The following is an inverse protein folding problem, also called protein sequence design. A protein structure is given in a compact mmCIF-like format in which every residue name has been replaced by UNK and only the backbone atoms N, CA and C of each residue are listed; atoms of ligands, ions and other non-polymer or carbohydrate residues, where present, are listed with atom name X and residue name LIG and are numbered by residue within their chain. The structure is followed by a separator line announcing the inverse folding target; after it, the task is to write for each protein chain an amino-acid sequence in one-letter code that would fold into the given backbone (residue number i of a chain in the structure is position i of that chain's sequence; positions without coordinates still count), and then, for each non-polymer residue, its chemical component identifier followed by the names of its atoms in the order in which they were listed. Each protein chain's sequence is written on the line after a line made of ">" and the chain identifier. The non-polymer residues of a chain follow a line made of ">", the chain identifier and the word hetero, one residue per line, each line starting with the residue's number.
data_IF_976810514627
#
_entry.id   IF_976810514627
#
_cell.length_a   1.000
_cell.length_b   1.000
_cell.length_c   1.000
_cell.angle_alpha   90.00
_cell.angle_beta   90.00
_cell.angle_gamma   90.00
#
_symmetry.space_group_name_H-M   'P 1'
#
loop_
_entity.id
_entity.type
_entity.pdbx_description
1 polymer ?
#
# COMPACT_ATOMS: atom_id res chain seq x y z
N UNK A 1 24.12 41.04 54.32
CA UNK A 1 24.36 40.80 52.99
C UNK A 1 24.33 38.71 53.08
N UNK A 2 23.45 38.87 52.97
CA UNK A 2 23.77 37.04 52.67
C UNK A 2 21.45 36.34 52.32
N UNK A 3 20.86 37.43 52.52
CA UNK A 3 19.20 37.06 51.74
C UNK A 3 18.73 37.91 50.34
N UNK A 4 19.86 38.04 49.45
CA UNK A 4 19.64 38.47 47.98
C UNK A 4 19.61 37.65 46.92
N UNK A 5 20.22 36.51 47.79
CA UNK A 5 20.66 35.33 46.55
C UNK A 5 20.34 34.78 45.63
N UNK A 6 19.04 34.41 46.44
CA UNK A 6 17.74 33.25 46.65
C UNK A 6 16.90 33.49 45.41
N UNK A 7 16.49 34.59 45.54
CA UNK A 7 15.18 35.51 44.30
C UNK A 7 15.64 34.93 43.20
N UNK A 8 16.38 35.02 42.50
CA UNK A 8 17.14 35.36 40.90
C UNK A 8 17.69 34.14 40.66
N UNK A 9 17.47 32.91 41.42
CA UNK A 9 17.82 31.56 41.39
C UNK A 9 16.33 30.87 40.62
N UNK A 10 15.32 31.28 41.55
CA UNK A 10 13.57 30.84 41.25
C UNK A 10 13.26 31.17 40.20
N UNK A 11 13.76 32.36 39.73
CA UNK A 11 12.88 33.12 38.36
C UNK A 11 13.38 32.41 37.01
N UNK A 12 14.79 32.36 36.59
CA UNK A 12 15.44 31.67 35.89
C UNK A 12 14.97 30.17 35.07
N UNK A 13 14.95 29.04 36.28
CA UNK A 13 14.25 27.68 36.33
C UNK A 13 12.85 27.72 35.51
N UNK A 14 11.74 28.65 35.80
CA UNK A 14 10.69 28.44 35.89
C UNK A 14 10.22 29.22 34.25
N UNK A 15 11.64 30.40 33.62
CA UNK A 15 11.17 30.50 32.01
C UNK A 15 12.07 29.40 31.10
N UNK A 16 12.56 28.28 31.78
CA UNK A 16 13.27 27.32 31.03
C UNK A 16 11.99 26.06 30.44
N UNK A 17 10.73 26.18 31.39
CA UNK A 17 9.91 24.92 31.33
C UNK A 17 8.44 25.31 30.65
N UNK A 18 8.75 26.66 29.49
CA UNK A 18 7.72 26.98 28.85
C UNK A 18 8.17 26.97 27.21
N UNK A 19 9.04 26.08 27.04
CA UNK A 19 9.14 25.69 25.31
C UNK A 19 8.40 25.01 25.20
N UNK A 20 7.11 25.39 24.31
CA UNK A 20 5.95 24.43 23.91
C UNK A 20 7.21 23.25 23.31
N UNK A 21 7.00 22.03 23.68
CA UNK A 21 7.56 20.49 22.95
C UNK A 21 6.81 20.67 21.41
N UNK A 22 7.68 20.45 20.42
CA UNK A 22 7.73 20.43 19.40
C UNK A 22 6.39 19.21 19.27
N UNK A 23 5.60 19.38 18.35
CA UNK A 23 4.96 18.09 18.43
C UNK A 23 5.27 16.68 17.80
N UNK A 24 5.65 15.94 18.24
CA UNK A 24 6.27 14.49 18.11
C UNK A 24 5.63 13.89 16.63
N UNK A 25 6.39 14.13 15.43
CA UNK A 25 6.13 13.51 14.59
C UNK A 25 5.72 12.26 14.82
N UNK A 26 4.97 11.65 14.12
CA UNK A 26 4.82 10.25 14.56
C UNK A 26 5.13 9.66 13.98
N UNK A 27 6.42 8.67 14.49
CA UNK A 27 7.37 7.62 13.59
C UNK A 27 6.64 6.64 13.59
N UNK A 28 5.95 6.34 12.21
CA UNK A 28 6.03 4.96 11.97
C UNK A 28 6.78 4.14 11.70
N UNK A 29 7.14 2.54 12.19
CA UNK A 29 7.73 1.97 12.48
C UNK A 29 7.31 0.34 11.76
N UNK A 30 7.67 0.89 9.84
CA UNK A 30 6.94 -0.46 9.17
C UNK A 30 8.27 -1.79 9.64
N UNK A 31 7.34 -2.77 9.34
CA UNK A 31 8.23 -4.05 9.63
C UNK A 31 7.85 -4.90 8.30
N UNK A 32 8.68 -5.57 7.88
CA UNK A 32 8.28 -6.33 6.72
C UNK A 32 7.80 -7.85 7.06
N UNK A 33 6.00 -7.92 6.65
CA UNK A 33 5.77 -8.89 7.90
C UNK A 33 6.16 -10.59 6.58
N UNK A 34 5.75 -10.00 5.20
CA UNK A 34 6.32 -11.09 4.23
C UNK A 34 6.68 -10.41 3.06
N UNK A 35 7.38 -11.17 2.14
CA UNK A 35 7.78 -10.69 0.83
C UNK A 35 7.67 -12.12 0.03
N UNK A 36 6.83 -11.85 -1.47
CA UNK A 36 6.76 -12.61 -2.04
C UNK A 36 6.74 -12.58 -3.78
N UNK A 37 7.04 -13.53 -4.13
CA UNK A 37 6.92 -13.38 -5.94
C UNK A 37 6.28 -13.32 -6.89
N UNK A 38 5.48 -12.33 -7.90
CA UNK A 38 4.81 -13.03 -9.03
C UNK A 38 5.37 -13.97 -9.70
N UNK A 39 6.58 -14.58 -9.88
CA UNK A 39 7.52 -15.02 -10.85
C UNK A 39 6.89 -16.82 -11.37
N UNK A 40 5.52 -16.68 -10.84
CA UNK A 40 5.02 -18.42 -10.95
C UNK A 40 5.68 -19.07 -11.75
N UNK A 41 5.64 -20.34 -11.24
CA UNK A 41 6.98 -21.55 -12.39
C UNK A 41 6.66 -21.65 -13.64
N UNK A 42 5.47 -21.49 -13.71
CA UNK A 42 4.78 -21.53 -15.16
C UNK A 42 4.34 -20.68 -15.90
N UNK A 43 3.78 -19.27 -15.42
CA UNK A 43 3.29 -18.55 -16.00
C UNK A 43 3.71 -17.04 -15.04
N UNK A 44 4.98 -16.33 -15.25
CA UNK A 44 4.63 -15.32 -14.53
C UNK A 44 3.81 -13.92 -14.79
N UNK A 45 3.69 -13.50 -13.93
CA UNK A 45 2.93 -12.00 -14.05
C UNK A 45 3.96 -11.33 -15.14
N UNK A 46 3.40 -10.78 -15.82
CA UNK A 46 4.43 -10.19 -16.68
C UNK A 46 5.56 -8.77 -16.01
N UNK A 47 4.15 -7.98 -15.94
CA UNK A 47 4.51 -6.77 -14.86
C UNK A 47 3.15 -5.81 -14.09
N UNK A 48 3.04 -6.58 -12.79
CA UNK A 48 2.27 -6.13 -11.97
C UNK A 48 2.37 -4.64 -11.31
N UNK A 49 1.34 -4.03 -11.78
CA UNK A 49 1.46 -2.36 -11.84
C UNK A 49 0.07 -1.84 -10.25
N UNK A 50 -0.57 -2.34 -10.02
CA UNK A 50 -1.72 -2.37 -8.73
C UNK A 50 -1.73 -3.47 -7.87
N UNK A 51 -2.08 -2.96 -6.88
CA UNK A 51 -2.25 -4.23 -5.64
C UNK A 51 -3.39 -3.97 -4.64
N UNK A 52 -4.52 -4.50 -4.26
CA UNK A 52 -5.73 -4.65 -3.62
C UNK A 52 -5.85 -5.84 -2.59
N UNK A 53 -6.07 -5.48 -0.97
CA UNK A 53 -6.32 -6.76 -0.29
C UNK A 53 -7.94 -6.76 -0.12
N UNK A 54 -8.36 -7.71 -0.34
CA UNK A 54 -9.44 -8.08 -0.16
C UNK A 54 -9.54 -8.99 1.84
N UNK A 55 -9.94 -7.99 2.85
CA UNK A 55 -9.55 -8.75 3.72
C UNK A 55 -11.09 -9.74 4.05
N UNK A 56 -12.32 -9.74 3.33
CA UNK A 56 -13.04 -10.91 3.72
C UNK A 56 -12.32 -12.38 3.07
N UNK A 57 -12.01 -12.35 1.99
CA UNK A 57 -11.64 -13.61 1.08
C UNK A 57 -10.01 -14.03 2.01
N UNK A 58 -9.38 -12.83 2.41
CA UNK A 58 -7.86 -12.68 2.59
C UNK A 58 -6.95 -13.25 1.47
N UNK A 59 -7.51 -12.14 0.97
CA UNK A 59 -6.75 -12.14 -0.93
C UNK A 59 -6.11 -10.98 -1.43
N UNK A 60 -4.62 -11.19 -1.82
CA UNK A 60 -4.38 -9.88 -3.24
C UNK A 60 -5.20 -10.30 -4.23
N UNK A 61 -5.71 -8.91 -4.85
CA UNK A 61 -6.17 -8.57 -6.24
C UNK A 61 -4.98 -7.74 -6.77
N UNK A 62 -4.29 -8.11 -7.68
CA UNK A 62 -3.39 -7.47 -8.65
C UNK A 62 -3.32 -7.22 -9.82
N UNK A 63 -3.16 -6.59 -10.31
CA UNK A 63 -3.35 -6.19 -12.03
C UNK A 63 -2.36 -5.83 -12.47
N UNK A 64 -2.20 -5.76 -13.73
CA UNK A 64 -0.95 -6.19 -14.51
C UNK A 64 -1.48 -5.06 -15.95
N UNK A 65 -0.99 -4.16 -16.52
CA UNK A 65 -1.59 -3.25 -17.34
C UNK A 65 -0.67 -4.25 -18.61
N UNK A 66 0.30 -4.26 -18.93
CA UNK A 66 1.15 -5.11 -19.76
C UNK A 66 1.11 -6.49 -20.26
N UNK A 67 -0.06 -7.22 -20.07
CA UNK A 67 -0.71 -8.55 -20.11
C UNK A 67 -0.44 -8.91 -21.74
N UNK A 68 -1.61 -8.05 -22.68
CA UNK A 68 -1.70 -7.88 -23.69
C UNK A 68 -0.42 -7.41 -24.80
N UNK A 69 1.25 -6.93 -23.95
CA UNK A 69 2.33 -6.59 -24.76
C UNK A 69 2.72 -8.56 -24.81
N UNK A 70 2.17 -9.03 -23.97
CA UNK A 70 3.09 -10.79 -23.69
C UNK A 70 1.99 -11.83 -24.12
N UNK A 71 0.90 -11.96 -25.39
CA UNK A 71 0.06 -12.83 -25.56
C UNK A 71 0.33 -14.17 -25.71
N UNK A 72 1.24 -14.78 -25.75
CA UNK A 72 2.32 -16.09 -24.70
C UNK A 72 1.23 -16.60 -23.59
N UNK A 73 1.49 -15.30 -22.64
CA UNK A 73 0.72 -15.54 -21.29
C UNK A 73 -0.76 -15.30 -20.89
N UNK A 74 -1.26 -15.79 -20.17
CA UNK A 74 -2.10 -15.53 -19.33
C UNK A 74 -3.76 -15.60 -19.99
N UNK A 75 -3.44 -15.08 -21.39
CA UNK A 75 -4.43 -15.20 -22.55
C UNK A 75 -5.18 -13.80 -22.13
N UNK A 76 -4.52 -12.78 -22.05
CA UNK A 76 -5.37 -11.41 -21.87
C UNK A 76 -6.09 -11.38 -20.49
N UNK A 77 -5.41 -12.06 -19.31
CA UNK A 77 -6.05 -12.06 -18.08
C UNK A 77 -5.10 -10.84 -17.14
N UNK A 78 -5.68 -9.66 -17.26
CA UNK A 78 -5.01 -8.56 -16.22
C UNK A 78 -5.37 -8.67 -14.87
N UNK A 79 -6.14 -9.37 -13.86
CA UNK A 79 -6.70 -9.15 -13.12
C UNK A 79 -6.22 -10.77 -12.55
N UNK A 80 -4.94 -10.32 -11.16
CA UNK A 80 -4.73 -12.08 -10.67
C UNK A 80 -5.25 -11.95 -9.06
N UNK A 81 -5.66 -13.42 -8.58
CA UNK A 81 -6.03 -13.38 -7.08
C UNK A 81 -5.07 -14.15 -6.40
N UNK A 82 -4.66 -13.86 -5.79
CA UNK A 82 -3.46 -14.57 -4.52
C UNK A 82 -3.72 -14.49 -2.99
N UNK A 83 -3.55 -15.53 -2.76
CA UNK A 83 -3.87 -15.81 -1.33
C UNK A 83 -2.86 -15.48 -0.42
N UNK A 84 -3.09 -14.95 0.69
CA UNK A 84 -2.28 -14.23 1.55
C UNK A 84 -0.89 -14.92 1.53
N UNK A 85 -0.66 -16.17 1.79
CA UNK A 85 0.72 -17.37 1.50
C UNK A 85 1.10 -17.16 0.21
N UNK A 86 0.55 -15.92 -0.75
CA UNK A 86 1.15 -16.15 -2.12
C UNK A 86 0.63 -16.73 -3.33
N UNK A 87 -0.03 -17.52 -3.00
CA UNK A 87 -0.51 -18.85 -4.19
C UNK A 87 -1.60 -18.07 -4.89
N UNK A 88 -1.12 -18.30 -6.18
CA UNK A 88 -2.12 -17.97 -6.97
C UNK A 88 -3.44 -18.73 -7.03
N UNK A 89 -4.67 -17.85 -7.12
CA UNK A 89 -6.10 -18.99 -6.88
C UNK A 89 -6.66 -19.26 -8.33
N UNK A 90 -6.54 -17.54 -8.97
CA UNK A 90 -7.53 -17.48 -10.31
C UNK A 90 -7.01 -16.41 -10.65
N UNK A 91 -7.04 -16.23 -12.08
CA UNK A 91 -6.81 -14.88 -13.42
C UNK A 91 -8.12 -14.74 -13.51
N UNK A 92 -8.14 -13.76 -13.92
CA UNK A 92 -9.18 -12.57 -14.89
C UNK A 92 -8.97 -12.26 -16.18
N UNK A 93 -10.14 -11.98 -16.92
CA UNK A 93 -9.74 -10.42 -17.81
C UNK A 93 -11.11 -9.58 -16.98
N UNK A 94 -10.34 -8.21 -16.87
CA UNK A 94 -11.36 -7.51 -16.54
C UNK A 94 -11.95 -6.70 -18.40
N UNK A 95 -13.18 -6.54 -18.16
CA UNK A 95 -13.93 -6.00 -18.90
C UNK A 95 -14.11 -4.93 -19.48
N UNK A 96 -13.62 -3.80 -18.90
CA UNK A 96 -14.05 -2.42 -18.67
C UNK A 96 -12.69 -1.74 -19.33
N UNK A 97 -11.76 -2.77 -19.21
CA UNK A 97 -9.65 -2.24 -19.78
C UNK A 97 -9.00 -3.16 -20.18
N UNK A 98 -8.62 -3.06 -20.84
CA UNK A 98 -7.00 -4.06 -21.31
C UNK A 98 -5.79 -3.62 -20.48
N UNK A 99 -5.74 -2.53 -19.68
CA UNK A 99 -4.58 -2.37 -19.50
C UNK A 99 -4.86 -1.56 -17.72
N UNK A 100 -5.10 -2.34 -16.86
CA UNK A 100 -5.47 -1.97 -15.57
C UNK A 100 -4.38 -1.60 -14.72
N UNK A 101 -4.08 -0.67 -14.55
CA UNK A 101 -2.64 0.39 -13.95
C UNK A 101 -3.41 0.06 -11.81
N UNK A 102 -3.53 1.20 -11.31
CA UNK A 102 -3.80 1.26 -9.91
C UNK A 102 -5.40 0.66 -9.44
N UNK A 103 -5.12 -0.29 -8.59
CA UNK A 103 -6.85 -0.74 -8.27
C UNK A 103 -6.89 -0.65 -6.82
N UNK A 104 -8.35 -0.32 -6.49
CA UNK A 104 -8.76 -0.69 -4.58
C UNK A 104 -10.26 -1.18 -4.48
N UNK A 105 -10.05 -1.61 -3.35
CA UNK A 105 -10.98 -2.74 -3.15
C UNK A 105 -11.81 -1.85 -1.68
N UNK A 106 -13.56 -1.81 -2.31
CA UNK A 106 -13.84 -1.23 -1.23
C UNK A 106 -15.12 -2.34 -0.47
N UNK A 107 -14.51 -3.05 0.07
CA UNK A 107 -14.97 -4.37 1.08
C UNK A 107 -16.35 -3.96 1.65
N UNK A 108 -16.78 -2.86 1.61
CA UNK A 108 -18.32 -2.52 2.21
C UNK A 108 -19.35 -2.91 1.25
N UNK A 109 -19.28 -2.24 -0.18
CA UNK A 109 -19.69 -2.29 -1.16
C UNK A 109 -19.60 -3.36 -2.08
N UNK A 110 -18.52 -4.23 -2.14
CA UNK A 110 -17.76 -5.02 -2.76
C UNK A 110 -17.82 -4.72 -4.03
N UNK A 111 -16.77 -3.35 -4.12
CA UNK A 111 -16.53 -2.84 -5.57
C UNK A 111 -15.36 -3.24 -5.52
N UNK A 112 -14.30 -2.85 -6.69
CA UNK A 112 -12.90 -2.88 -7.19
C UNK A 112 -13.23 -1.75 -7.76
N UNK A 113 -12.48 -0.50 -8.07
CA UNK A 113 -12.11 0.84 -8.33
C UNK A 113 -10.89 -0.03 -9.33
N UNK A 114 -10.58 0.87 -10.51
CA UNK A 114 -9.60 0.27 -11.92
C UNK A 114 -9.22 1.74 -12.32
N UNK A 115 -7.83 2.15 -12.56
CA UNK A 115 -7.67 2.92 -13.26
C UNK A 115 -7.11 2.56 -14.55
N UNK A 116 -7.30 3.14 -15.67
CA UNK A 116 -7.31 2.80 -17.14
C UNK A 116 -6.60 3.70 -16.87
N UNK A 117 -5.01 2.79 -17.93
CA UNK A 117 -3.71 3.69 -18.66
C UNK A 117 -3.72 4.34 -19.78
N UNK A 118 -4.77 3.45 -20.53
CA UNK A 118 -4.74 3.58 -22.20
C UNK A 118 -6.55 4.61 -22.53
N UNK A 119 -7.02 5.07 -21.05
CA UNK A 119 -8.34 5.81 -21.48
C UNK A 119 -9.62 4.74 -22.29
N UNK A 120 -9.01 3.87 -22.29
CA UNK A 120 -10.14 2.13 -22.86
C UNK A 120 -11.75 3.03 -22.28
N UNK A 121 -11.98 3.84 -21.42
CA UNK A 121 -13.37 3.89 -20.28
C UNK A 121 -13.97 4.62 -20.74
#
# INVERSE_FOLDING_TARGET
>A
MRRMTRIFMLGAVTCALLLPALPAHARWEGRVVAKDSTKYPNTPIPDPTGIAYNAQTRTFYISDAEVDETPSLWKKRNLFIVGRGGRLQAARRLRLTTEPEGIAWWGAKRFLFVADDDQDL
#
